data_IF_709642502141
#
_entry.id   IF_709642502141
#
_cell.length_a   1.000
_cell.length_b   1.000
_cell.length_c   1.000
_cell.angle_alpha   90.00
_cell.angle_beta   90.00
_cell.angle_gamma   90.00
#
_symmetry.space_group_name_H-M   'P 1'
#
loop_
_entity.id
_entity.type
_entity.pdbx_description
1 polymer ?
#
# COMPACT_ATOMS: atom_id res chain seq x y z
N UNK A 1 -24.80 -8.32 -24.92
CA UNK A 1 -24.19 -8.52 -23.55
C UNK A 1 -23.96 -6.14 -23.88
N UNK A 2 -24.61 -5.71 -23.29
CA UNK A 2 -24.87 -4.58 -22.56
C UNK A 2 -23.18 -3.58 -22.78
N UNK A 3 -22.90 -2.24 -23.23
CA UNK A 3 -21.79 -1.69 -23.19
C UNK A 3 -21.66 -1.52 -22.04
N UNK A 4 -22.11 -1.62 -21.03
CA UNK A 4 -21.88 -1.22 -19.77
C UNK A 4 -20.60 -2.79 -19.14
N UNK A 5 -20.87 -3.88 -19.31
CA UNK A 5 -20.20 -5.30 -18.89
C UNK A 5 -19.26 -5.30 -19.64
N UNK A 6 -19.03 -4.89 -20.96
CA UNK A 6 -17.99 -4.61 -21.53
C UNK A 6 -16.71 -3.58 -21.11
N UNK A 7 -17.45 -2.57 -20.58
CA UNK A 7 -16.44 -1.82 -19.89
C UNK A 7 -15.78 -2.21 -18.57
N UNK A 8 -16.71 -2.88 -17.71
CA UNK A 8 -16.53 -3.73 -16.63
C UNK A 8 -15.65 -4.57 -16.55
N UNK A 9 -15.80 -5.70 -17.66
CA UNK A 9 -15.14 -6.77 -18.07
C UNK A 9 -13.05 -6.23 -18.51
N UNK A 10 -13.54 -5.06 -19.24
CA UNK A 10 -12.13 -4.06 -19.45
C UNK A 10 -11.09 -4.04 -18.35
N UNK A 11 -12.11 -2.91 -17.62
CA UNK A 11 -11.98 -2.61 -16.47
C UNK A 11 -10.94 -3.32 -15.57
N UNK A 12 -11.92 -4.46 -15.18
CA UNK A 12 -11.50 -5.88 -14.19
C UNK A 12 -10.32 -6.21 -15.05
N UNK A 13 -10.11 -6.65 -16.18
CA UNK A 13 -8.77 -7.42 -16.62
C UNK A 13 -7.69 -6.65 -16.66
N UNK A 14 -8.28 -5.34 -16.80
CA UNK A 14 -6.83 -4.54 -16.96
C UNK A 14 -6.37 -4.39 -15.26
N UNK A 15 -7.04 -4.25 -14.06
CA UNK A 15 -6.56 -4.31 -13.05
C UNK A 15 -6.40 -5.51 -12.50
N UNK A 16 -6.43 -6.89 -12.77
CA UNK A 16 -5.90 -8.22 -12.66
C UNK A 16 -4.57 -7.85 -13.47
N UNK A 17 -4.41 -7.33 -14.69
CA UNK A 17 -2.90 -7.74 -15.61
C UNK A 17 -1.98 -6.73 -14.12
N UNK A 18 -2.71 -5.24 -13.91
CA UNK A 18 -1.75 -4.35 -13.32
C UNK A 18 -1.56 -5.49 -11.98
N UNK A 19 -2.14 -5.80 -11.39
CA UNK A 19 -1.27 -6.75 -10.14
C UNK A 19 -0.84 -8.16 -10.48
N UNK A 20 -0.85 -8.69 -11.06
CA UNK A 20 0.03 -9.89 -11.87
C UNK A 20 1.44 -8.81 -12.19
N UNK A 21 1.51 -8.15 -13.40
CA UNK A 21 3.05 -7.12 -13.37
C UNK A 21 3.69 -6.82 -11.94
N UNK A 22 2.75 -5.82 -11.38
CA UNK A 22 3.17 -5.81 -9.59
C UNK A 22 3.52 -7.26 -9.17
N UNK A 23 3.03 -8.24 -8.77
CA UNK A 23 3.60 -9.25 -8.16
C UNK A 23 4.56 -10.04 -9.04
N UNK A 24 4.91 -10.17 -10.05
CA UNK A 24 5.87 -10.37 -11.05
C UNK A 24 6.94 -9.46 -10.51
N UNK A 25 7.13 -8.09 -10.85
CA UNK A 25 8.33 -7.47 -10.15
C UNK A 25 8.45 -7.46 -9.03
N UNK A 26 7.51 -7.49 -7.81
CA UNK A 26 7.76 -7.64 -6.69
C UNK A 26 9.02 -9.32 -6.29
N UNK A 27 8.18 -10.46 -6.90
CA UNK A 27 8.87 -11.41 -7.07
C UNK A 27 10.34 -11.39 -7.93
N UNK A 28 10.33 -10.43 -8.65
CA UNK A 28 12.07 -10.78 -9.47
C UNK A 28 12.84 -10.14 -8.59
N UNK A 29 12.18 -8.80 -7.92
CA UNK A 29 13.06 -7.96 -6.34
C UNK A 29 13.28 -8.95 -5.68
N UNK A 30 12.26 -9.57 -5.48
CA UNK A 30 12.69 -10.78 -3.84
C UNK A 30 14.03 -12.03 -4.62
N UNK A 31 13.81 -12.41 -5.99
CA UNK A 31 14.92 -13.67 -6.61
C UNK A 31 16.18 -12.70 -6.95
N UNK A 32 16.27 -11.50 -7.19
CA UNK A 32 17.32 -10.58 -7.39
C UNK A 32 18.30 -10.16 -5.87
N UNK A 33 17.27 -9.68 -4.87
CA UNK A 33 18.25 -9.57 -3.51
C UNK A 33 18.66 -11.04 -2.76
N UNK A 34 17.66 -12.41 -3.27
CA UNK A 34 18.27 -13.67 -2.70
C UNK A 34 19.54 -14.05 -3.52
N UNK A 35 19.77 -13.52 -4.78
CA UNK A 35 20.72 -14.02 -5.68
C UNK A 35 22.02 -12.59 -5.21
N UNK A 36 22.05 -11.81 -5.26
CA UNK A 36 22.87 -11.08 -4.85
C UNK A 36 23.63 -10.92 -3.36
N UNK A 37 22.48 -11.00 -2.65
CA UNK A 37 22.84 -11.33 -0.84
C UNK A 37 22.86 -12.72 -0.05
N UNK A 38 22.02 -13.44 -0.78
CA UNK A 38 21.92 -15.08 -0.23
C UNK A 38 20.69 -14.66 1.05
N UNK A 39 20.82 -15.86 1.99
CA UNK A 39 20.10 -15.74 3.29
C UNK A 39 21.38 -14.66 4.13
N UNK A 40 21.03 -13.63 3.93
CA UNK A 40 22.07 -12.71 4.67
C UNK A 40 20.74 -11.68 5.60
N UNK A 41 21.24 -10.98 6.38
CA UNK A 41 20.52 -10.26 7.28
C UNK A 41 20.19 -9.23 6.70
N UNK A 42 20.67 -9.06 5.44
CA UNK A 42 20.05 -7.84 4.80
C UNK A 42 19.09 -7.95 4.09
N UNK A 43 19.17 -9.47 3.45
CA UNK A 43 17.47 -9.94 2.93
C UNK A 43 16.31 -10.14 4.03
N UNK A 44 16.55 -10.49 5.42
CA UNK A 44 15.83 -10.51 6.58
C UNK A 44 15.09 -9.46 6.61
N UNK A 45 16.35 -8.13 7.01
CA UNK A 45 15.93 -6.73 7.21
C UNK A 45 15.14 -6.04 5.92
N UNK A 46 15.77 -6.67 4.85
CA UNK A 46 15.11 -6.13 3.55
C UNK A 46 13.12 -6.34 3.48
N UNK A 47 13.30 -7.85 4.23
CA UNK A 47 11.72 -8.76 3.63
C UNK A 47 11.16 -8.32 4.94
N UNK A 48 11.59 -7.55 5.81
CA UNK A 48 10.68 -7.25 6.57
C UNK A 48 10.31 -5.54 7.40
N UNK A 49 11.09 -5.33 6.07
CA UNK A 49 10.77 -3.78 6.31
C UNK A 49 9.25 -3.59 5.34
N UNK A 50 9.12 -5.24 4.25
CA UNK A 50 7.99 -4.96 3.15
C UNK A 50 6.34 -5.08 4.31
N UNK A 51 6.60 -6.14 5.73
CA UNK A 51 5.64 -5.90 5.64
C UNK A 51 4.40 -5.07 6.55
N UNK A 52 5.87 -3.64 6.65
CA UNK A 52 4.64 -2.47 7.05
C UNK A 52 3.95 -2.01 5.77
N UNK A 53 4.59 -1.29 4.86
CA UNK A 53 3.41 -1.51 3.58
C UNK A 53 2.41 -2.28 3.09
N UNK A 54 2.78 -3.25 3.24
CA UNK A 54 1.62 -4.93 3.16
C UNK A 54 0.76 -4.67 3.80
N UNK A 55 1.01 -4.90 5.12
CA UNK A 55 -0.22 -4.60 6.29
C UNK A 55 -1.13 -3.33 5.98
N UNK A 56 -0.12 -1.91 5.65
CA UNK A 56 -1.42 -0.83 5.03
C UNK A 56 -2.00 -1.14 3.68
N UNK A 57 -1.27 -1.86 2.73
CA UNK A 57 -1.75 -2.36 1.61
C UNK A 57 -3.17 -2.89 1.98
N UNK A 58 -3.27 -4.18 2.66
CA UNK A 58 -4.22 -4.84 3.25
C UNK A 58 -5.54 -4.26 4.27
N UNK A 59 -4.89 -3.46 4.73
CA UNK A 59 -6.00 -2.93 5.72
C UNK A 59 -6.89 -1.99 5.09
N UNK A 60 -6.06 -0.64 4.32
CA UNK A 60 -6.70 0.17 3.26
C UNK A 60 -7.53 -0.26 1.82
N UNK A 61 -6.88 -0.89 1.31
CA UNK A 61 -7.26 -1.80 -0.15
C UNK A 61 -8.06 -2.78 0.11
N UNK A 62 -8.14 -3.84 1.55
CA UNK A 62 -8.66 -5.24 1.38
C UNK A 62 -10.31 -4.72 1.99
N UNK A 63 -9.63 -3.60 3.43
CA UNK A 63 -10.72 -3.10 4.08
C UNK A 63 -11.38 -1.97 3.88
N UNK A 64 -10.93 -0.42 4.48
CA UNK A 64 -11.82 0.50 4.74
C UNK A 64 -11.51 0.95 3.63
N UNK A 65 -11.12 1.11 2.63
CA UNK A 65 -11.19 1.79 1.20
C UNK A 65 -12.48 1.13 0.38
N UNK A 66 -12.70 -0.38 0.11
CA UNK A 66 -13.52 -1.37 -0.12
C UNK A 66 -14.72 -1.18 0.50
N UNK A 67 -15.18 -1.07 1.75
CA UNK A 67 -16.05 -1.28 2.35
C UNK A 67 -16.78 0.44 2.37
N UNK A 68 -16.09 1.09 2.38
CA UNK A 68 -16.46 2.67 3.23
C UNK A 68 -16.62 3.62 1.87
N UNK A 69 -15.08 3.83 1.47
CA UNK A 69 -14.35 4.65 1.35
C UNK A 69 -15.34 4.77 -1.07
N UNK A 70 -15.18 3.80 -1.18
CA UNK A 70 -15.32 3.30 -2.66
C UNK A 70 -17.21 3.66 -3.02
N UNK A 71 -17.49 3.42 -2.28
CA UNK A 71 -19.16 3.29 -2.05
C UNK A 71 -19.84 4.91 -1.80
N UNK A 72 -18.96 5.64 -1.03
CA UNK A 72 -19.22 7.19 -0.66
C UNK A 72 -19.17 7.82 -1.88
N UNK A 73 -17.42 7.60 -2.41
CA UNK A 73 -17.09 8.22 -3.63
C UNK A 73 -17.90 8.37 -4.71
N UNK A 74 -17.89 6.74 -5.21
CA UNK A 74 -18.90 6.42 -5.87
C UNK A 74 -20.54 7.05 -6.16
N UNK A 75 -21.20 7.19 -4.99
CA UNK A 75 -22.53 8.03 -5.08
C UNK A 75 -22.12 9.69 -4.96
N UNK A 76 -21.01 10.21 -4.45
CA UNK A 76 -20.46 11.40 -5.03
C UNK A 76 -21.11 11.62 -6.67
N UNK A 77 -20.37 10.98 -7.22
CA UNK A 77 -19.87 10.64 -8.76
C UNK A 77 -21.21 10.74 -9.43
N UNK A 78 -22.13 9.63 -8.78
CA UNK A 78 -23.17 9.76 -9.88
C UNK A 78 -24.13 10.64 -9.40
N UNK A 79 -24.18 11.17 -8.52
CA UNK A 79 -25.08 12.49 -7.88
C UNK A 79 -24.33 13.85 -9.00
N UNK A 80 -23.01 13.48 -9.51
CA UNK A 80 -22.93 14.49 -10.72
C UNK A 80 -22.02 15.60 -9.38
N UNK A 81 -21.97 15.38 -8.22
CA UNK A 81 -21.39 16.50 -7.37
C UNK A 81 -19.44 15.98 -7.16
N UNK A 82 -19.06 15.81 -8.59
CA UNK A 82 -17.57 15.60 -8.28
C UNK A 82 -17.14 15.94 -7.39
N UNK A 83 -16.84 17.85 -6.94
CA UNK A 83 -15.99 18.64 -6.07
C UNK A 83 -16.25 18.50 -4.60
N UNK A 84 -17.41 17.75 -4.69
CA UNK A 84 -17.52 17.42 -2.81
C UNK A 84 -16.79 15.91 -3.14
N UNK A 85 -17.00 14.90 -4.01
CA UNK A 85 -16.32 13.44 -3.78
C UNK A 85 -14.66 14.25 -3.79
N UNK A 86 -14.08 14.49 -4.55
CA UNK A 86 -12.54 14.88 -4.82
C UNK A 86 -12.20 15.96 -3.14
N UNK A 87 -13.09 16.13 -2.43
CA UNK A 87 -12.84 17.01 -1.37
C UNK A 87 -13.03 15.82 -0.07
N UNK A 88 -13.50 15.23 -0.01
CA UNK A 88 -13.89 13.63 0.91
C UNK A 88 -12.55 12.72 0.19
N UNK A 89 -12.41 12.66 -1.12
CA UNK A 89 -11.13 12.22 -1.47
C UNK A 89 -9.63 12.49 -0.84
N UNK A 90 -9.73 13.84 -0.58
CA UNK A 90 -8.70 14.44 -0.33
C UNK A 90 -8.63 14.20 1.21
N UNK A 91 -9.58 14.39 1.99
CA UNK A 91 -8.91 14.33 3.50
C UNK A 91 -9.34 13.13 3.48
N UNK A 92 -9.69 12.12 3.13
CA UNK A 92 -9.19 10.87 3.55
C UNK A 92 -7.68 10.44 3.18
N UNK A 93 -7.37 10.70 1.66
CA UNK A 93 -6.04 10.81 1.94
C UNK A 93 -5.15 11.45 2.48
N UNK A 94 -5.58 12.81 3.33
CA UNK A 94 -4.92 13.33 3.64
C UNK A 94 -4.68 13.14 5.48
N UNK A 95 -5.90 12.09 5.84
CA UNK A 95 -5.44 11.56 7.13
C UNK A 95 -4.56 10.18 7.04
N UNK A 96 -4.89 9.95 5.95
CA UNK A 96 -3.96 8.40 6.00
C UNK A 96 -2.48 8.54 5.37
N UNK A 97 -2.39 10.37 5.43
CA UNK A 97 -0.58 10.48 5.09
C UNK A 97 -0.42 10.81 6.63
N UNK A 98 -1.03 11.89 7.03
CA UNK A 98 -0.68 12.01 8.85
C UNK A 98 -0.76 10.94 9.66
N UNK A 99 -1.47 9.97 9.25
CA UNK A 99 -1.44 8.72 10.30
C UNK A 99 -0.09 8.37 10.30
N UNK A 100 0.17 8.11 9.20
CA UNK A 100 1.44 7.51 8.38
C UNK A 100 2.52 8.01 8.56
N UNK A 101 2.54 9.37 8.26
CA UNK A 101 3.79 10.34 8.94
C UNK A 101 4.20 10.46 10.46
N UNK A 102 2.94 10.01 11.60
CA UNK A 102 2.78 9.71 12.72
C UNK A 102 3.82 8.76 13.20
N UNK A 103 2.83 7.59 12.37
CA UNK A 103 3.88 6.34 12.59
C UNK A 103 5.39 6.63 12.63
N UNK A 104 5.52 6.88 11.43
CA UNK A 104 7.15 7.01 10.95
C UNK A 104 7.96 7.56 12.00
N UNK A 105 7.53 9.22 12.33
CA UNK A 105 8.08 9.81 13.56
C UNK A 105 8.00 9.23 14.83
N UNK A 106 6.78 8.70 15.18
CA UNK A 106 6.87 7.38 16.49
C UNK A 106 7.78 6.27 16.62
N UNK A 107 7.83 5.37 15.33
CA UNK A 107 8.92 4.23 14.97
C UNK A 107 10.28 4.86 14.98
N UNK A 108 10.26 6.05 14.44
CA UNK A 108 11.59 6.99 14.08
C UNK A 108 12.29 7.13 15.67
N UNK A 109 11.07 7.40 16.65
CA UNK A 109 11.66 7.77 18.05
C UNK A 109 11.66 6.66 19.02
N UNK A 110 11.14 5.54 19.15
CA UNK A 110 11.34 4.25 19.18
C UNK A 110 12.77 3.66 18.69
N UNK A 111 12.88 4.03 17.82
CA UNK A 111 14.28 3.17 17.56
C UNK A 111 15.85 3.69 17.79
N UNK A 112 15.37 5.54 18.24
CA UNK A 112 16.36 5.96 18.42
C UNK A 112 17.21 5.79 20.08
N UNK A 113 16.52 5.13 20.80
CA UNK A 113 17.10 4.74 21.79
C UNK A 113 17.75 2.99 21.96
N UNK A 114 17.31 2.43 20.69
CA UNK A 114 18.13 1.27 20.59
C UNK A 114 19.23 1.26 19.99
N UNK A 115 20.25 1.97 19.48
CA UNK A 115 21.11 1.92 18.40
C UNK A 115 22.38 2.25 19.25
N UNK A 116 22.24 2.37 20.96
CA UNK A 116 22.96 3.15 21.80
C UNK A 116 23.46 1.74 22.41
N UNK A 117 23.58 0.73 22.04
CA UNK A 117 23.68 -0.40 22.66
C UNK A 117 24.28 -1.64 22.70
N UNK A 118 24.27 -1.34 20.65
CA UNK A 118 24.62 -2.40 20.21
C UNK A 118 25.96 -2.23 19.39
N UNK A 119 27.09 -1.62 19.55
CA UNK A 119 28.65 -1.27 19.52
C UNK A 119 29.42 -1.89 19.99
N UNK A 120 29.59 -3.32 19.89
CA UNK A 120 30.58 -4.55 19.73
C UNK A 120 29.82 -6.09 19.27
N UNK A 121 30.77 -6.21 18.75
CA UNK A 121 30.91 -7.65 17.90
C UNK A 121 29.42 -8.34 17.80
N UNK A 122 28.61 -8.69 15.96
CA UNK A 122 29.58 -9.82 15.70
C UNK A 122 29.50 -9.12 14.12
#
# INVERSE_FOLDING_TARGET
>A
MSSTNRTLLKAAGFLMAAQMISRVLGFLRESLMAGFYGQSGVTDAYNTAFILPDLLYWLLVGGVLSAAFIPVFSEYIAKGNEDEGWRVASSVVNLILLTLGVFVLVGRFFNSPVYSYGGSRV
#
